data_IF_930041312949
#
_entry.id   IF_930041312949
#
_cell.length_a   1.000
_cell.length_b   1.000
_cell.length_c   1.000
_cell.angle_alpha   90.00
_cell.angle_beta   90.00
_cell.angle_gamma   90.00
#
_symmetry.space_group_name_H-M   'P 1'
#
loop_
_entity.id
_entity.type
_entity.pdbx_description
1 polymer ?
#
# COMPACT_ATOMS: atom_id res chain seq x y z
N UNK A 1 -37.10 -7.81 -39.02
CA UNK A 1 -38.37 -8.87 -38.25
C UNK A 1 -38.80 -7.97 -36.89
N UNK A 2 -39.77 -7.09 -37.69
CA UNK A 2 -40.99 -6.94 -36.47
C UNK A 2 -41.85 -7.22 -36.16
N UNK A 3 -42.88 -7.48 -35.44
CA UNK A 3 -44.27 -7.59 -35.17
C UNK A 3 -44.66 -6.46 -33.95
N UNK A 4 -45.71 -6.00 -34.62
CA UNK A 4 -46.88 -5.44 -33.79
C UNK A 4 -48.02 -5.98 -33.48
N UNK A 5 -48.76 -5.47 -32.88
CA UNK A 5 -50.50 -5.99 -32.91
C UNK A 5 -51.05 -6.56 -31.38
N UNK A 6 -51.82 -5.92 -30.41
CA UNK A 6 -53.12 -5.29 -30.43
C UNK A 6 -53.55 -5.64 -29.25
N UNK A 7 -54.23 -4.01 -29.18
CA UNK A 7 -55.61 -3.95 -28.05
C UNK A 7 -56.95 -4.85 -28.85
N UNK A 8 -58.20 -4.89 -27.51
CA UNK A 8 -58.80 -6.01 -28.03
C UNK A 8 -60.12 -4.81 -27.17
N UNK A 9 -61.50 -4.84 -28.13
CA UNK A 9 -62.80 -4.49 -27.54
C UNK A 9 -63.67 -5.10 -29.13
N UNK A 10 -65.24 -5.27 -28.46
CA UNK A 10 -65.88 -5.84 -29.66
C UNK A 10 -66.58 -6.85 -28.83
N UNK A 11 -67.99 -7.16 -28.79
CA UNK A 11 -69.15 -6.79 -29.08
C UNK A 11 -70.39 -6.80 -28.30
N UNK A 12 -71.48 -5.69 -28.04
CA UNK A 12 -73.21 -5.77 -28.53
C UNK A 12 -73.46 -6.38 -27.09
N UNK A 13 -74.91 -5.50 -26.70
CA UNK A 13 -76.21 -5.10 -27.55
C UNK A 13 -77.31 -3.99 -26.34
N UNK A 14 -77.72 -3.16 -26.43
CA UNK A 14 -78.95 -2.89 -26.15
C UNK A 14 -79.03 -1.52 -25.18
N UNK A 15 -79.58 -0.45 -26.24
CA UNK A 15 -81.16 0.25 -25.66
C UNK A 15 -80.77 1.23 -24.22
N UNK A 16 -80.57 2.23 -24.33
CA UNK A 16 -81.41 3.45 -23.24
C UNK A 16 -81.52 3.13 -22.02
N UNK A 17 -81.14 3.31 -20.88
CA UNK A 17 -82.01 4.23 -19.79
C UNK A 17 -81.05 5.23 -19.10
N UNK A 18 -81.28 6.90 -19.13
CA UNK A 18 -80.62 7.61 -18.08
C UNK A 18 -80.70 7.25 -16.98
N UNK A 19 -79.44 6.86 -16.56
CA UNK A 19 -79.24 7.20 -14.77
C UNK A 19 -77.73 8.27 -14.38
N UNK A 20 -77.88 9.01 -14.07
CA UNK A 20 -76.82 10.08 -13.44
C UNK A 20 -76.28 9.28 -12.65
N UNK A 21 -74.87 8.41 -12.74
CA UNK A 21 -74.43 8.46 -11.63
C UNK A 21 -72.77 9.49 -12.48
N UNK A 22 -73.24 10.37 -11.36
CA UNK A 22 -72.08 11.93 -11.51
C UNK A 22 -70.40 10.85 -10.84
N UNK A 23 -69.51 10.71 -12.24
CA UNK A 23 -68.44 10.49 -11.94
C UNK A 23 -67.67 10.76 -11.24
N UNK A 24 -67.37 10.91 -9.65
CA UNK A 24 -66.50 11.35 -9.15
C UNK A 24 -64.88 11.23 -9.25
N UNK A 25 -64.26 12.09 -10.52
CA UNK A 25 -62.90 11.74 -10.58
C UNK A 25 -62.36 11.97 -9.27
N UNK A 26 -61.48 10.93 -8.93
CA UNK A 26 -60.51 11.15 -7.71
C UNK A 26 -59.09 12.08 -8.43
N UNK A 27 -59.27 13.00 -8.09
CA UNK A 27 -57.97 13.91 -8.58
C UNK A 27 -56.61 13.22 -7.67
N UNK A 28 -55.77 12.79 -7.92
CA UNK A 28 -54.28 12.39 -7.78
C UNK A 28 -54.16 13.59 -7.22
N UNK A 29 -53.45 13.31 -6.08
CA UNK A 29 -52.60 14.27 -5.19
C UNK A 29 -51.60 15.01 -5.78
N UNK A 30 -51.48 16.24 -6.27
CA UNK A 30 -50.55 16.57 -6.58
C UNK A 30 -49.10 16.96 -5.87
N UNK A 31 -49.45 16.60 -4.53
CA UNK A 31 -48.10 16.51 -3.28
C UNK A 31 -47.93 14.99 -3.38
N UNK A 32 -46.84 14.70 -2.69
CA UNK A 32 -46.11 13.60 -1.69
C UNK A 32 -45.82 13.81 -0.49
N UNK A 33 -45.53 12.74 0.16
CA UNK A 33 -45.49 13.06 2.02
C UNK A 33 -43.71 12.26 1.54
N UNK A 34 -43.48 13.14 2.73
CA UNK A 34 -41.35 12.75 2.76
C UNK A 34 -41.72 12.32 4.36
N UNK A 35 -40.31 11.29 5.12
CA UNK A 35 -39.89 11.43 5.91
C UNK A 35 -38.81 12.59 6.10
N UNK A 36 -38.68 12.81 7.52
CA UNK A 36 -37.32 13.41 7.97
C UNK A 36 -36.19 13.24 7.48
N UNK A 37 -35.91 13.96 6.56
CA UNK A 37 -33.90 14.08 6.18
C UNK A 37 -33.21 13.24 7.02
N UNK A 38 -32.42 12.66 6.87
CA UNK A 38 -31.03 11.72 7.78
C UNK A 38 -29.52 11.82 7.30
N UNK A 39 -28.77 12.03 7.91
CA UNK A 39 -27.95 12.20 7.33
C UNK A 39 -26.73 10.25 6.92
N UNK A 40 -26.38 10.50 5.95
CA UNK A 40 -25.64 9.23 5.54
C UNK A 40 -24.24 9.30 5.54
N UNK A 41 -23.77 7.92 5.83
CA UNK A 41 -21.94 8.20 5.67
C UNK A 41 -21.67 8.23 3.88
N UNK A 42 -20.84 9.37 3.87
CA UNK A 42 -20.23 9.46 2.55
C UNK A 42 -20.01 8.54 1.43
N UNK A 43 -20.43 8.30 0.55
CA UNK A 43 -20.41 7.21 -0.48
C UNK A 43 -20.31 7.09 -1.50
N UNK A 44 -19.34 7.37 -2.47
CA UNK A 44 -19.39 7.39 -3.51
C UNK A 44 -20.22 6.33 -4.82
N UNK A 45 -20.81 6.79 -5.97
CA UNK A 45 -22.04 6.89 -7.02
C UNK A 45 -21.28 7.00 -8.00
N UNK A 46 -22.22 6.25 -8.72
CA UNK A 46 -22.27 6.76 -10.33
C UNK A 46 -23.85 6.34 -10.59
N UNK A 47 -23.85 7.47 -11.83
CA UNK A 47 -25.55 7.08 -11.97
C UNK A 47 -25.77 6.43 -13.54
N UNK A 48 -26.69 5.70 -13.04
CA UNK A 48 -26.78 4.22 -14.38
C UNK A 48 -27.97 4.87 -15.39
N UNK A 49 -28.56 5.73 -15.08
CA UNK A 49 -30.06 6.42 -15.88
C UNK A 49 -29.67 7.46 -16.37
N UNK A 50 -30.11 7.67 -17.63
CA UNK A 50 -29.53 8.63 -18.06
C UNK A 50 -30.70 9.78 -19.40
N UNK A 51 -32.14 9.00 -18.58
CA UNK A 51 -33.22 9.92 -18.64
C UNK A 51 -34.20 10.54 -17.83
N UNK A 52 -33.83 10.40 -16.54
CA UNK A 52 -34.41 11.09 -15.06
C UNK A 52 -33.20 12.54 -15.03
N UNK A 53 -33.44 13.04 -14.22
CA UNK A 53 -33.31 14.22 -13.27
C UNK A 53 -32.84 14.38 -11.61
N UNK A 54 -31.62 14.97 -11.43
CA UNK A 54 -31.75 15.31 -10.11
C UNK A 54 -33.07 16.28 -9.47
N UNK A 55 -33.12 16.04 -8.20
CA UNK A 55 -34.58 17.37 -8.04
C UNK A 55 -34.22 18.08 -6.75
N UNK A 56 -34.61 19.00 -6.58
CA UNK A 56 -34.73 20.28 -5.76
C UNK A 56 -34.95 19.85 -4.08
N UNK A 57 -34.74 20.24 -3.53
CA UNK A 57 -35.54 20.29 -2.47
C UNK A 57 -36.60 21.06 -2.74
N UNK A 58 -38.07 20.96 -2.51
CA UNK A 58 -39.35 21.55 -2.98
C UNK A 58 -40.31 21.05 -2.04
N UNK A 59 -40.97 22.18 -1.12
CA UNK A 59 -42.39 22.03 -0.63
C UNK A 59 -41.85 21.37 0.98
N UNK A 60 -42.74 21.26 1.56
CA UNK A 60 -42.84 20.79 3.32
C UNK A 60 -42.85 19.57 3.47
N UNK A 61 -42.96 18.52 4.29
CA UNK A 61 -42.44 17.42 4.24
C UNK A 61 -44.16 16.56 4.18
N UNK A 62 -45.29 16.98 4.02
CA UNK A 62 -46.54 16.84 3.57
C UNK A 62 -46.94 17.23 2.74
N UNK A 63 -46.16 18.16 1.77
CA UNK A 63 -46.25 18.90 0.05
C UNK A 63 -44.95 18.90 -0.40
N UNK A 64 -44.73 17.48 -0.54
CA UNK A 64 -43.19 17.25 -1.45
C UNK A 64 -43.53 17.47 -3.03
N UNK A 65 -43.02 18.14 -3.81
CA UNK A 65 -42.90 18.26 -5.42
C UNK A 65 -41.88 18.17 -5.54
N UNK A 66 -41.32 17.39 -6.96
CA UNK A 66 -40.59 17.60 -7.37
C UNK A 66 -40.24 18.09 -8.75
N UNK A 67 -39.01 19.26 -8.47
CA UNK A 67 -38.89 19.93 -9.27
C UNK A 67 -37.30 19.91 -9.91
N UNK A 68 -36.85 19.30 -11.02
CA UNK A 68 -35.88 18.75 -11.38
C UNK A 68 -35.01 19.75 -11.68
N UNK A 69 -33.88 19.68 -11.85
CA UNK A 69 -33.01 20.62 -11.79
C UNK A 69 -31.32 20.18 -12.69
N UNK A 70 -30.84 18.72 -12.70
CA UNK A 70 -29.99 18.74 -13.24
C UNK A 70 -30.35 17.44 -14.49
N UNK A 71 -30.32 17.31 -15.76
CA UNK A 71 -30.26 16.19 -16.74
C UNK A 71 -29.12 14.82 -16.23
N UNK A 72 -29.23 14.00 -15.95
CA UNK A 72 -28.73 12.86 -15.69
C UNK A 72 -27.82 12.62 -16.88
N UNK A 73 -28.13 12.78 -17.65
CA UNK A 73 -27.46 12.69 -19.19
C UNK A 73 -26.14 13.16 -19.43
N UNK A 74 -26.05 14.43 -18.78
CA UNK A 74 -24.65 15.67 -18.67
C UNK A 74 -23.48 14.81 -17.64
N UNK A 75 -24.31 13.52 -16.79
CA UNK A 75 -23.13 13.15 -15.37
C UNK A 75 -22.46 11.89 -15.62
N UNK A 76 -22.60 11.82 -16.74
CA UNK A 76 -22.37 10.01 -17.47
C UNK A 76 -21.04 9.13 -16.37
N UNK A 77 -19.94 10.22 -16.39
CA UNK A 77 -18.29 9.87 -16.13
C UNK A 77 -18.31 10.87 -14.92
N UNK A 78 -19.51 10.91 -13.98
CA UNK A 78 -19.14 11.79 -13.02
C UNK A 78 -19.85 10.57 -11.47
N UNK A 79 -18.46 11.32 -10.49
CA UNK A 79 -19.03 10.45 -9.07
C UNK A 79 -20.01 11.45 -8.12
N UNK A 80 -20.70 10.91 -7.83
CA UNK A 80 -21.89 11.91 -7.11
C UNK A 80 -21.36 11.14 -5.61
N UNK A 81 -21.59 12.02 -4.91
CA UNK A 81 -21.27 11.49 -3.09
C UNK A 81 -22.38 11.88 -2.49
N UNK A 82 -23.35 10.88 -1.68
CA UNK A 82 -24.37 10.93 -0.78
C UNK A 82 -24.04 11.07 0.32
N UNK A 83 -24.98 12.07 0.52
CA UNK A 83 -24.53 12.78 2.13
C UNK A 83 -25.81 12.44 3.15
N UNK A 84 -26.63 12.54 2.39
CA UNK A 84 -28.50 12.43 3.22
C UNK A 84 -29.20 11.42 2.56
N UNK A 85 -30.23 10.89 3.15
CA UNK A 85 -31.20 10.22 2.73
C UNK A 85 -33.07 10.82 3.03
N UNK A 86 -33.61 10.18 2.26
CA UNK A 86 -35.36 10.54 2.72
C UNK A 86 -35.83 9.37 2.13
N UNK A 87 -37.29 9.47 2.60
CA UNK A 87 -38.04 8.45 1.91
C UNK A 87 -39.11 8.90 1.16
N UNK A 88 -39.47 8.97 0.26
CA UNK A 88 -40.66 9.84 -0.49
C UNK A 88 -41.49 8.51 -0.46
N UNK A 89 -42.94 9.17 -0.38
CA UNK A 89 -44.31 8.28 -0.34
C UNK A 89 -45.28 8.35 -1.58
N UNK A 90 -44.88 7.65 -2.34
CA UNK A 90 -45.77 7.56 -3.78
C UNK A 90 -46.50 6.47 -3.99
N UNK A 91 -47.83 6.67 -3.75
CA UNK A 91 -48.74 5.80 -4.28
C UNK A 91 -48.87 4.54 -2.54
N UNK A 92 -48.59 5.42 -1.80
CA UNK A 92 -48.33 4.33 -0.32
C UNK A 92 -47.00 3.23 0.16
N UNK A 93 -46.36 3.83 -0.97
CA UNK A 93 -44.73 2.89 -1.25
C UNK A 93 -43.66 4.10 -0.81
N UNK A 94 -42.94 3.53 0.02
CA UNK A 94 -41.93 4.01 0.28
C UNK A 94 -40.54 4.09 -0.83
N UNK A 95 -39.84 5.20 -1.20
CA UNK A 95 -39.09 5.01 -1.95
C UNK A 95 -38.05 5.84 -1.86
N UNK A 96 -37.06 5.51 -1.62
CA UNK A 96 -35.68 6.07 -1.23
C UNK A 96 -34.56 7.04 -1.60
N UNK A 97 -34.29 8.45 -2.21
CA UNK A 97 -33.84 8.87 -2.34
C UNK A 97 -32.43 9.56 -1.49
N UNK A 98 -31.26 9.85 -2.27
CA UNK A 98 -30.29 10.64 -1.57
C UNK A 98 -29.86 11.88 -2.06
N UNK A 99 -29.40 12.55 -1.21
CA UNK A 99 -29.04 13.76 -1.72
C UNK A 99 -27.38 13.53 -2.09
N UNK A 100 -27.26 14.14 -3.35
CA UNK A 100 -25.97 14.06 -4.02
C UNK A 100 -25.17 15.22 -4.07
N UNK A 101 -23.70 15.17 -4.05
CA UNK A 101 -22.95 16.21 -4.61
C UNK A 101 -22.04 15.81 -5.30
N UNK A 102 -21.67 16.93 -6.77
CA UNK A 102 -20.69 16.12 -7.68
C UNK A 102 -19.61 17.25 -7.03
N UNK A 103 -18.33 17.26 -6.75
CA UNK A 103 -17.52 18.06 -6.15
C UNK A 103 -16.37 18.74 -7.67
N UNK A 104 -16.82 18.07 -8.37
CA UNK A 104 -16.23 18.48 -9.97
C UNK A 104 -16.73 19.54 -10.50
N UNK A 105 -17.73 20.39 -9.98
CA UNK A 105 -18.44 20.58 -10.84
C UNK A 105 -19.76 21.69 -10.07
N UNK A 106 -19.92 20.86 -8.63
CA UNK A 106 -20.40 21.87 -7.84
C UNK A 106 -22.30 21.08 -7.81
N UNK A 107 -22.46 20.70 -8.96
CA UNK A 107 -24.03 19.83 -8.95
C UNK A 107 -24.42 19.21 -7.62
N UNK A 108 -25.86 19.40 -7.27
CA UNK A 108 -26.40 18.71 -6.26
C UNK A 108 -27.94 18.46 -6.27
N UNK A 109 -28.48 17.68 -5.54
CA UNK A 109 -30.49 17.47 -5.78
C UNK A 109 -30.53 15.90 -4.81
N UNK A 110 -31.60 15.79 -4.96
CA UNK A 110 -32.19 14.25 -4.62
C UNK A 110 -32.25 13.51 -5.99
N UNK A 111 -31.28 12.45 -5.45
CA UNK A 111 -31.76 11.17 -6.38
C UNK A 111 -32.41 10.14 -6.38
N UNK A 112 -32.65 9.27 -7.16
CA UNK A 112 -33.71 8.08 -6.52
C UNK A 112 -32.05 7.11 -6.14
N UNK A 113 -32.80 6.28 -5.49
CA UNK A 113 -31.33 5.38 -4.92
C UNK A 113 -30.95 4.06 -6.31
N UNK A 114 -32.27 3.75 -6.75
CA UNK A 114 -32.05 3.14 -8.08
C UNK A 114 -31.53 2.62 -8.67
N UNK A 115 -31.07 4.55 -9.13
CA UNK A 115 -30.23 4.90 -9.86
C UNK A 115 -29.09 5.02 -9.78
N UNK A 116 -28.50 4.56 -8.54
CA UNK A 116 -27.34 5.00 -8.04
C UNK A 116 -26.65 3.51 -7.94
N UNK A 117 -25.63 3.40 -8.72
CA UNK A 117 -24.24 2.33 -8.29
C UNK A 117 -23.46 2.63 -7.60
N UNK A 118 -22.64 1.82 -6.64
CA UNK A 118 -21.98 2.08 -5.47
C UNK A 118 -20.73 2.07 -6.53
N UNK A 119 -19.46 3.30 -6.76
CA UNK A 119 -18.29 2.89 -7.17
C UNK A 119 -17.71 2.15 -6.43
N UNK A 120 -16.68 1.19 -6.82
CA UNK A 120 -15.99 -0.03 -6.29
C UNK A 120 -14.63 0.84 -5.34
N UNK A 121 -14.64 1.12 -4.46
CA UNK A 121 -13.85 1.84 -3.78
C UNK A 121 -11.80 1.04 -4.71
N UNK A 122 -11.43 1.94 -5.15
CA UNK A 122 -10.20 1.06 -5.86
C UNK A 122 -9.30 1.20 -4.44
N UNK A 123 -8.69 -0.20 -4.59
CA UNK A 123 -8.01 -0.33 -3.52
C UNK A 123 -7.15 0.20 -2.77
N UNK A 124 -6.94 0.66 -1.64
CA UNK A 124 -5.85 1.30 -1.21
C UNK A 124 -4.50 0.60 -1.68
N UNK A 125 -3.35 1.10 -2.24
CA UNK A 125 -2.29 0.59 -1.94
C UNK A 125 -1.81 0.26 -0.47
N UNK A 126 -1.94 -0.91 -0.44
CA UNK A 126 -1.55 -1.51 0.81
C UNK A 126 -0.35 -0.95 1.47
N UNK A 127 -0.11 -0.40 3.04
CA UNK A 127 0.72 0.59 3.74
C UNK A 127 2.44 -0.61 3.57
N UNK A 128 3.09 0.21 3.55
CA UNK A 128 4.81 -0.48 3.71
C UNK A 128 4.73 -1.73 5.13
N UNK A 129 3.91 -1.67 5.97
CA UNK A 129 3.60 -1.90 7.09
C UNK A 129 2.58 -3.27 7.08
N UNK A 130 2.18 -3.46 6.29
CA UNK A 130 0.94 -4.22 5.89
C UNK A 130 2.09 -5.04 4.56
N UNK A 131 2.62 -4.38 4.00
CA UNK A 131 3.34 -5.38 3.10
C UNK A 131 4.37 -6.46 3.74
N UNK A 132 4.75 -5.63 4.99
CA UNK A 132 6.04 -6.22 5.83
C UNK A 132 5.50 -7.42 6.49
N UNK A 133 4.00 -6.78 6.90
CA UNK A 133 3.79 -8.12 8.21
C UNK A 133 3.03 -9.35 7.22
N UNK A 134 3.25 -9.08 5.86
CA UNK A 134 2.73 -10.28 4.37
C UNK A 134 3.52 -11.15 4.57
N UNK A 135 5.10 -11.12 4.48
CA UNK A 135 6.16 -11.28 3.94
C UNK A 135 6.35 -12.40 4.93
N UNK A 136 6.50 -13.37 4.32
CA UNK A 136 6.25 -15.15 4.82
C UNK A 136 8.02 -14.95 5.88
N UNK A 137 9.09 -14.33 5.51
CA UNK A 137 10.09 -14.09 6.51
C UNK A 137 9.56 -13.39 8.07
N UNK A 138 8.62 -12.52 7.51
CA UNK A 138 7.84 -11.88 8.84
C UNK A 138 7.17 -12.81 10.24
N UNK A 139 7.11 -14.09 9.55
CA UNK A 139 6.52 -15.77 10.20
C UNK A 139 7.83 -15.67 11.37
N UNK A 140 8.94 -15.70 11.11
CA UNK A 140 10.13 -15.82 12.20
C UNK A 140 10.95 -15.12 12.39
N UNK A 141 10.83 -13.62 12.16
CA UNK A 141 11.13 -12.06 12.13
C UNK A 141 10.80 -11.29 13.25
N UNK A 142 11.69 -11.06 14.11
CA UNK A 142 11.33 -9.87 15.55
C UNK A 142 12.04 -8.87 14.55
N UNK A 143 12.63 -8.56 13.85
CA UNK A 143 13.01 -7.26 13.03
C UNK A 143 13.37 -7.65 11.60
N UNK A 144 12.91 -6.75 10.74
CA UNK A 144 13.30 -6.84 9.48
C UNK A 144 13.51 -5.20 9.41
N UNK A 145 14.81 -5.67 8.40
CA UNK A 145 15.19 -4.17 7.67
C UNK A 145 15.09 -4.78 6.33
N UNK A 146 14.36 -3.45 5.57
CA UNK A 146 13.96 -3.39 4.40
C UNK A 146 14.61 -2.03 3.49
N UNK A 147 15.49 -3.09 2.22
CA UNK A 147 16.26 -1.90 1.58
C UNK A 147 15.53 -1.84 -0.02
N UNK A 148 14.99 -0.51 0.05
CA UNK A 148 14.34 -0.07 -1.47
C UNK A 148 15.28 0.71 -2.28
N UNK A 149 15.64 0.24 -3.23
CA UNK A 149 16.13 1.16 -4.38
C UNK A 149 15.27 2.14 -4.78
N UNK A 150 16.03 2.92 -4.97
CA UNK A 150 15.11 4.66 -5.30
C UNK A 150 16.48 5.85 -6.39
N UNK A 151 17.37 5.13 -6.63
CA UNK A 151 18.17 5.43 -7.62
C UNK A 151 19.42 4.47 -7.99
N UNK A 152 20.31 4.50 -9.07
CA UNK A 152 21.50 3.82 -9.27
C UNK A 152 21.98 3.13 -8.49
N UNK A 153 22.45 3.62 -8.02
CA UNK A 153 23.46 3.14 -6.19
C UNK A 153 23.04 3.49 -4.98
N UNK A 154 21.24 3.92 -5.27
CA UNK A 154 21.10 4.47 -3.69
C UNK A 154 19.55 3.73 -3.41
N UNK A 155 19.40 3.57 -2.19
CA UNK A 155 18.76 3.03 -1.27
C UNK A 155 17.70 3.81 -0.55
N UNK A 156 16.84 3.30 0.15
CA UNK A 156 15.74 3.39 1.57
C UNK A 156 16.15 2.33 2.47
N UNK A 157 16.91 2.68 3.22
CA UNK A 157 16.61 1.33 4.53
C UNK A 157 15.50 1.47 5.68
N UNK A 158 14.74 0.85 6.01
CA UNK A 158 13.94 0.69 7.29
C UNK A 158 14.22 0.12 8.03
N UNK A 159 14.31 0.30 9.52
CA UNK A 159 14.11 -1.12 10.43
C UNK A 159 12.62 -0.95 11.02
N UNK A 160 11.83 -2.10 10.56
CA UNK A 160 10.77 -3.09 10.87
C UNK A 160 10.66 -3.52 12.17
N UNK A 161 10.33 -3.31 13.94
CA UNK A 161 10.13 -4.31 14.91
C UNK A 161 8.68 -4.98 15.23
N UNK A 162 8.98 -5.75 15.02
CA UNK A 162 7.23 -6.73 15.58
C UNK A 162 6.82 -6.09 16.50
N UNK A 163 5.55 -5.82 17.04
CA UNK A 163 4.53 -5.62 17.88
C UNK A 163 3.52 -6.29 18.49
N UNK A 164 3.23 -5.97 19.40
CA UNK A 164 1.43 -6.83 19.16
C UNK A 164 0.44 -6.34 18.42
N UNK A 165 0.67 -4.58 18.01
CA UNK A 165 -0.27 -4.62 16.85
C UNK A 165 0.24 -4.61 15.74
N UNK A 166 0.85 -5.24 15.45
CA UNK A 166 2.09 -5.41 13.83
C UNK A 166 3.16 -4.76 13.84
N UNK A 167 3.80 -4.43 12.56
CA UNK A 167 4.66 -4.07 12.44
C UNK A 167 5.20 -2.71 12.57
N UNK A 168 6.15 -1.91 13.42
CA UNK A 168 6.44 -0.29 13.35
C UNK A 168 7.84 -0.21 12.89
N UNK A 169 7.69 0.80 11.99
CA UNK A 169 8.72 0.92 11.48
C UNK A 169 9.73 2.30 12.43
N UNK A 170 11.20 1.94 13.16
CA UNK A 170 11.53 2.79 13.73
C UNK A 170 12.37 3.20 13.56
N UNK A 171 13.35 2.95 12.21
CA UNK A 171 14.37 3.80 11.78
C UNK A 171 14.30 4.13 10.08
N UNK A 172 14.38 5.19 9.39
CA UNK A 172 14.30 5.07 7.95
C UNK A 172 16.16 5.90 7.89
N UNK A 173 16.56 5.23 7.10
CA UNK A 173 17.84 6.12 6.49
C UNK A 173 18.08 5.70 4.98
N UNK A 174 18.79 6.82 4.36
CA UNK A 174 19.45 7.14 2.63
C UNK A 174 20.38 6.01 3.04
N UNK A 175 20.23 5.19 1.73
CA UNK A 175 21.93 4.21 1.92
C UNK A 175 22.08 4.19 1.05
N UNK A 176 23.36 4.05 0.83
CA UNK A 176 23.99 3.61 -0.88
C UNK A 176 24.01 1.80 -0.90
N UNK A 177 24.18 1.58 -2.25
CA UNK A 177 24.01 0.16 -2.32
C UNK A 177 25.32 -0.11 -3.47
N UNK A 178 25.42 -1.15 -3.89
CA UNK A 178 25.74 -1.52 -5.13
C UNK A 178 25.70 -0.88 -6.00
N UNK A 179 26.94 -0.56 -6.99
CA UNK A 179 27.10 0.49 -8.24
C UNK A 179 26.23 -0.10 -9.19
N UNK A 180 25.82 -1.02 -9.38
CA UNK A 180 24.71 -1.87 -10.61
C UNK A 180 23.52 -2.18 -10.24
N UNK A 181 23.06 -1.43 -8.73
CA UNK A 181 22.03 -1.23 -7.93
C UNK A 181 21.70 -2.90 -7.29
N UNK A 182 20.49 -2.80 -7.00
CA UNK A 182 19.94 -4.36 -6.18
C UNK A 182 19.58 -5.36 -7.63
N UNK A 183 20.02 -6.61 -7.16
CA UNK A 183 19.60 -7.76 -8.51
C UNK A 183 20.30 -8.96 -8.17
N UNK A 184 20.77 -9.80 -8.90
CA UNK A 184 21.71 -11.28 -9.54
C UNK A 184 22.96 -10.92 -8.55
N UNK A 185 23.66 -10.99 -7.69
CA UNK A 185 24.99 -11.07 -7.80
C UNK A 185 25.53 -11.84 -7.71
N UNK A 186 27.63 -11.70 -7.97
CA UNK A 186 28.44 -13.16 -8.14
C UNK A 186 29.56 -12.00 -7.62
N UNK A 187 30.49 -12.81 -7.27
CA UNK A 187 31.79 -12.60 -7.13
C UNK A 187 32.33 -11.48 -8.14
N UNK A 188 32.46 -10.22 -7.75
CA UNK A 188 33.62 -9.39 -8.46
C UNK A 188 32.49 -8.52 -9.01
N UNK A 189 31.04 -8.95 -9.00
CA UNK A 189 29.85 -8.15 -9.44
C UNK A 189 30.12 -6.75 -7.95
N UNK A 190 29.40 -5.69 -8.83
CA UNK A 190 28.74 -4.35 -7.73
C UNK A 190 27.55 -4.55 -7.39
N UNK A 191 27.32 -5.43 -7.37
CA UNK A 191 25.66 -5.34 -7.22
C UNK A 191 25.07 -5.78 -6.11
N UNK A 192 24.17 -5.08 -5.17
CA UNK A 192 24.04 -5.93 -3.85
C UNK A 192 22.60 -6.79 -4.12
N UNK A 193 22.95 -7.97 -3.35
CA UNK A 193 21.81 -8.88 -3.83
C UNK A 193 20.83 -9.24 -3.31
N UNK A 194 20.21 -9.00 -4.58
CA UNK A 194 18.05 -9.01 -4.20
C UNK A 194 17.75 -10.44 -3.46
N UNK A 195 16.64 -10.35 -1.99
CA UNK A 195 16.76 -11.32 -1.61
C UNK A 195 16.27 -11.30 0.15
N UNK A 196 15.91 -12.42 0.97
CA UNK A 196 16.19 -11.92 2.12
C UNK A 196 17.48 -12.81 3.07
N UNK A 197 17.78 -11.85 3.24
CA UNK A 197 19.15 -12.65 4.47
C UNK A 197 19.15 -12.70 5.81
N UNK A 198 19.76 -13.36 6.14
CA UNK A 198 19.50 -13.67 7.95
C UNK A 198 20.67 -12.37 8.41
N UNK A 199 20.70 -11.34 9.24
CA UNK A 199 21.52 -10.97 9.79
C UNK A 199 22.19 -11.54 11.18
N UNK A 200 23.28 -11.93 11.30
CA UNK A 200 23.69 -13.05 11.95
C UNK A 200 24.75 -12.40 13.27
N UNK A 201 25.62 -11.38 12.97
CA UNK A 201 26.30 -11.36 14.40
C UNK A 201 27.11 -9.73 13.16
N UNK A 202 27.28 -8.70 14.74
CA UNK A 202 27.67 -7.65 13.93
C UNK A 202 29.28 -7.84 14.36
N UNK A 203 29.83 -7.16 13.84
CA UNK A 203 31.06 -6.65 13.76
C UNK A 203 31.78 -5.04 13.82
N UNK A 204 33.09 -4.63 13.75
CA UNK A 204 33.63 -3.38 13.55
C UNK A 204 35.04 -3.41 14.73
N UNK A 205 35.78 -2.33 14.20
CA UNK A 205 36.80 -1.61 15.15
C UNK A 205 36.70 -0.93 16.42
N UNK A 206 35.38 -0.36 16.50
CA UNK A 206 34.80 -0.15 18.08
C UNK A 206 34.95 -1.39 19.01
N UNK A 207 35.53 -1.01 20.17
CA UNK A 207 35.73 -2.15 21.01
C UNK A 207 34.60 -2.82 21.47
N UNK A 208 33.05 -2.05 21.74
CA UNK A 208 32.10 -2.67 21.87
C UNK A 208 30.82 -2.01 21.07
N UNK A 209 29.97 -2.70 20.95
CA UNK A 209 28.78 -2.58 20.29
C UNK A 209 27.28 -2.84 21.30
N UNK A 210 26.55 -1.61 21.26
CA UNK A 210 24.99 -1.91 21.71
C UNK A 210 24.32 -2.61 20.96
N UNK A 211 23.63 -3.75 21.30
CA UNK A 211 23.11 -4.72 20.40
C UNK A 211 21.38 -5.24 21.25
N UNK A 212 21.01 -5.71 20.51
CA UNK A 212 19.66 -6.51 21.41
C UNK A 212 19.88 -8.06 21.48
N UNK A 213 20.67 -8.24 21.96
CA UNK A 213 21.01 -9.50 21.81
C UNK A 213 21.77 -10.63 20.78
N UNK A 214 22.09 -9.80 19.62
CA UNK A 214 22.60 -9.94 18.17
C UNK A 214 24.01 -9.61 19.10
N UNK A 215 25.19 -10.96 18.60
CA UNK A 215 26.83 -10.95 19.00
C UNK A 215 27.58 -9.90 18.56
N UNK A 216 28.22 -9.98 18.64
CA UNK A 216 29.23 -8.38 18.31
C UNK A 216 30.51 -8.98 18.29
N UNK A 217 31.57 -9.06 17.12
CA UNK A 217 33.03 -9.17 17.38
C UNK A 217 33.83 -8.43 16.73
N UNK A 218 34.85 -8.08 17.59
CA UNK A 218 36.13 -7.00 17.83
C UNK A 218 36.83 -7.20 16.14
N UNK A 219 37.56 -6.56 15.42
CA UNK A 219 37.87 -6.83 14.27
C UNK A 219 39.41 -6.45 14.84
N UNK A 220 40.10 -7.62 14.75
CA UNK A 220 41.73 -7.49 14.84
C UNK A 220 42.74 -8.21 13.38
N UNK A 221 43.74 -8.27 13.98
CA UNK A 221 44.59 -8.40 12.96
C UNK A 221 44.60 -9.71 12.27
N UNK A 222 43.92 -10.22 12.68
CA UNK A 222 43.72 -11.83 12.03
C UNK A 222 42.16 -11.61 11.94
N UNK A 223 41.71 -10.63 11.18
CA UNK A 223 39.81 -10.90 11.34
C UNK A 223 40.01 -10.78 9.42
N UNK A 224 39.76 -12.08 8.86
CA UNK A 224 39.81 -11.93 7.42
C UNK A 224 37.57 -12.86 6.79
N UNK A 225 37.38 -11.70 6.45
CA UNK A 225 36.29 -12.74 5.61
C UNK A 225 36.40 -13.33 4.49
N UNK A 226 36.37 -14.87 3.95
CA UNK A 226 36.82 -15.37 3.13
C UNK A 226 35.89 -15.34 1.91
N UNK A 227 36.69 -14.62 0.76
CA UNK A 227 35.83 -14.78 -0.64
C UNK A 227 36.68 -15.42 -1.78
N UNK A 228 37.70 -16.29 -1.44
CA UNK A 228 37.85 -17.02 -2.31
C UNK A 228 36.76 -18.24 -2.85
N UNK A 229 36.52 -18.48 -3.70
CA UNK A 229 35.44 -19.66 -3.59
C UNK A 229 36.15 -20.67 -3.70
N UNK A 230 37.13 -21.15 -4.06
CA UNK A 230 38.35 -22.68 -3.90
C UNK A 230 38.42 -22.65 -2.17
N UNK A 231 38.09 -21.93 -1.54
CA UNK A 231 38.51 -21.84 0.60
C UNK A 231 37.00 -22.73 0.72
N UNK A 232 37.54 -23.62 1.52
CA UNK A 232 36.39 -24.56 2.24
C UNK A 232 35.58 -23.94 2.73
N UNK A 233 36.13 -22.22 3.92
CA UNK A 233 35.53 -21.57 5.00
C UNK A 233 35.12 -20.78 3.77
N UNK A 234 34.75 -20.45 2.48
CA UNK A 234 34.20 -19.47 1.38
C UNK A 234 32.86 -18.79 2.31
N UNK A 235 32.55 -17.36 1.75
CA UNK A 235 31.52 -16.38 2.37
C UNK A 235 31.90 -16.29 4.14
N UNK A 236 32.83 -16.80 4.72
CA UNK A 236 32.67 -16.95 6.08
C UNK A 236 33.75 -15.71 6.87
N UNK A 237 33.58 -15.66 8.01
CA UNK A 237 34.45 -15.19 8.87
C UNK A 237 35.35 -15.76 9.25
N UNK A 238 36.74 -15.63 9.75
CA UNK A 238 37.96 -16.47 9.83
C UNK A 238 38.87 -15.59 10.67
N UNK A 239 39.48 -15.96 11.89
CA UNK A 239 40.54 -15.21 12.05
C UNK A 239 41.36 -16.47 11.54
N UNK A 240 42.48 -15.84 10.73
CA UNK A 240 43.70 -16.86 10.32
C UNK A 240 44.91 -15.54 10.18
N UNK A 241 45.87 -16.21 10.48
CA UNK A 241 47.50 -15.29 10.23
C UNK A 241 47.70 -14.44 9.07
N UNK A 242 47.39 -15.52 7.64
CA UNK A 242 47.51 -15.29 6.21
C UNK A 242 46.02 -15.85 5.76
N UNK A 243 45.73 -15.37 4.38
CA UNK A 243 44.78 -15.34 3.61
C UNK A 243 45.06 -14.71 2.32
N UNK A 244 44.61 -15.49 1.08
CA UNK A 244 45.26 -14.99 -0.36
C UNK A 244 44.69 -13.11 -0.46
N UNK A 245 44.72 -13.10 -1.24
CA UNK A 245 44.33 -11.74 -2.14
C UNK A 245 42.87 -11.52 -2.31
N UNK A 246 42.44 -12.57 -2.47
CA UNK A 246 40.94 -12.71 -2.74
C UNK A 246 40.48 -12.68 -1.92
N UNK A 247 40.52 -12.41 -0.66
CA UNK A 247 40.27 -12.32 0.44
C UNK A 247 40.12 -11.08 1.43
N UNK A 248 38.98 -10.57 1.70
CA UNK A 248 38.84 -9.53 2.72
C UNK A 248 39.43 -9.19 3.97
N UNK A 249 40.69 -8.39 3.98
CA UNK A 249 41.28 -8.52 5.23
C UNK A 249 40.77 -7.73 5.95
N UNK A 250 39.74 -7.43 7.13
CA UNK A 250 39.13 -6.29 7.43
C UNK A 250 39.37 -5.04 8.85
N UNK A 251 41.03 -5.48 8.98
CA UNK A 251 41.42 -4.44 9.07
C UNK A 251 42.25 -3.22 8.69
N UNK A 252 42.78 -4.10 7.13
CA UNK A 252 43.40 -3.17 6.24
C UNK A 252 42.56 -1.74 5.55
N UNK A 253 40.84 -2.53 5.83
CA UNK A 253 39.97 -0.57 6.00
C UNK A 253 40.82 0.47 6.99
N UNK A 254 41.24 1.09 6.68
CA UNK A 254 41.70 2.53 7.66
C UNK A 254 41.48 3.48 7.64
N UNK A 255 40.82 3.52 5.90
CA UNK A 255 40.03 5.08 5.43
C UNK A 255 38.98 5.59 6.68
N UNK A 256 39.27 6.97 6.71
CA UNK A 256 38.27 7.68 7.46
C UNK A 256 37.52 8.68 7.07
N UNK A 257 36.53 8.32 6.76
CA UNK A 257 35.07 9.66 6.22
C UNK A 257 33.55 9.39 6.19
N UNK A 258 32.82 10.43 6.90
CA UNK A 258 33.59 10.86 8.59
C UNK A 258 33.91 10.05 9.25
N UNK A 259 33.50 8.15 9.06
CA UNK A 259 33.65 7.41 10.00
C UNK A 259 34.22 6.43 8.96
N UNK A 260 34.91 5.58 9.68
CA UNK A 260 35.55 4.26 8.71
C UNK A 260 34.29 3.23 8.39
N UNK A 261 33.99 2.87 7.28
CA UNK A 261 33.49 1.87 7.14
C UNK A 261 32.80 0.48 8.06
N UNK A 262 34.05 0.09 8.49
CA UNK A 262 33.78 -1.07 9.50
C UNK A 262 34.44 -0.42 11.02
N UNK A 263 33.83 0.64 11.25
CA UNK A 263 33.42 1.02 12.29
C UNK A 263 32.63 0.05 13.07
N UNK A 264 31.39 0.22 12.51
CA UNK A 264 30.40 -0.58 12.65
C UNK A 264 30.14 -1.71 11.41
N UNK A 265 29.75 -2.76 11.72
CA UNK A 265 28.80 -3.32 10.14
C UNK A 265 28.05 -4.45 10.81
N UNK A 266 27.01 -5.08 10.14
CA UNK A 266 26.24 -6.29 10.23
C UNK A 266 26.57 -7.32 9.17
N UNK A 267 26.71 -8.34 9.37
CA UNK A 267 26.63 -9.62 8.13
C UNK A 267 25.63 -9.53 7.73
N UNK A 268 25.28 -9.80 6.70
CA UNK A 268 23.89 -10.51 5.68
C UNK A 268 24.62 -11.45 4.97
N UNK A 269 24.02 -12.81 6.08
CA UNK A 269 24.43 -14.29 5.89
C UNK A 269 24.13 -14.67 4.16
N UNK A 270 24.52 -14.15 2.94
CA UNK A 270 24.38 -15.12 1.94
C UNK A 270 24.52 -15.85 1.58
N UNK A 271 24.26 -17.38 2.12
CA UNK A 271 24.78 -18.85 2.01
C UNK A 271 24.78 -19.30 0.52
N UNK A 272 24.80 -18.64 -0.58
CA UNK A 272 24.50 -18.89 -2.04
C UNK A 272 25.87 -19.22 -2.24
N UNK A 273 26.29 -20.53 -3.09
CA UNK A 273 27.27 -20.38 -3.65
C UNK A 273 27.71 -19.72 -4.61
N UNK A 274 28.50 -18.87 -5.14
CA UNK A 274 29.28 -17.89 -6.29
C UNK A 274 27.86 -16.68 -6.71
N UNK A 275 27.59 -16.41 -5.62
CA UNK A 275 26.26 -15.49 -5.79
C UNK A 275 26.43 -14.48 -5.10
N UNK A 276 28.10 -14.16 -5.13
CA UNK A 276 29.13 -13.11 -4.21
C UNK A 276 28.61 -13.25 -2.83
N UNK A 277 30.13 -12.47 -2.18
CA UNK A 277 30.76 -12.38 -0.94
C UNK A 277 30.94 -10.99 -0.15
N UNK A 278 31.00 -11.03 1.31
CA UNK A 278 31.34 -9.77 1.74
C UNK A 278 29.81 -8.45 2.16
N UNK A 279 29.05 -9.27 1.81
CA UNK A 279 27.84 -8.16 2.19
C UNK A 279 27.26 -8.15 3.34
N UNK A 280 27.46 -6.65 3.85
CA UNK A 280 27.42 -6.04 5.24
C UNK A 280 26.54 -5.26 4.83
N UNK A 281 25.84 -4.59 6.02
CA UNK A 281 25.44 -3.21 6.34
C UNK A 281 26.44 -2.60 7.60
N UNK A 282 27.31 -1.47 6.68
CA UNK A 282 27.81 -0.88 7.12
C UNK A 282 27.98 0.72 7.36
N UNK A 283 28.99 1.27 8.33
CA UNK A 283 29.15 2.88 8.01
C UNK A 283 29.28 3.52 6.45
N UNK A 284 28.66 4.35 6.13
CA UNK A 284 28.27 4.86 5.25
C UNK A 284 29.58 5.58 4.83
N UNK A 285 30.21 5.67 3.48
CA UNK A 285 31.43 6.44 2.74
C UNK A 285 31.15 7.36 1.91
N UNK A 286 31.79 8.21 0.90
CA UNK A 286 31.54 9.54 0.02
C UNK A 286 30.65 7.76 -1.45
N UNK A 287 30.70 6.86 -1.09
CA UNK A 287 30.79 6.36 -2.43
C UNK A 287 29.68 5.04 -2.96
N UNK A 288 29.54 4.54 -3.92
CA UNK A 288 28.86 3.53 -4.17
C UNK A 288 29.46 2.32 -3.58
N UNK A 289 28.67 1.18 -3.07
CA UNK A 289 29.53 0.11 -2.67
C UNK A 289 29.57 -0.86 -3.52
N UNK A 290 30.53 -2.24 -3.35
CA UNK A 290 30.51 -3.18 -4.08
C UNK A 290 29.62 -4.10 -3.80
N UNK A 291 28.26 -3.90 -3.30
CA UNK A 291 27.29 -4.72 -2.74
C UNK A 291 26.54 -4.71 -1.72
N UNK A 292 27.73 -4.21 -0.36
CA UNK A 292 27.00 -3.60 0.78
C UNK A 292 26.26 -2.84 0.59
N UNK A 293 25.20 -3.20 1.62
CA UNK A 293 24.55 -1.32 1.96
C UNK A 293 25.19 -0.88 2.96
N UNK A 294 25.19 0.39 2.54
CA UNK A 294 26.11 1.56 3.40
C UNK A 294 24.84 2.46 3.87
N UNK A 295 24.88 3.14 5.72
CA UNK A 295 23.94 3.77 5.80
C UNK A 295 24.53 5.05 6.81
N UNK A 296 24.62 6.20 7.06
CA UNK A 296 25.34 6.98 7.66
C UNK A 296 25.57 6.21 9.39
N UNK A 297 26.19 6.89 10.50
CA UNK A 297 27.19 5.73 11.62
C UNK A 297 26.39 5.92 12.13
N UNK A 298 25.17 7.15 12.97
CA UNK A 298 24.14 7.03 13.77
C UNK A 298 23.49 6.22 13.82
N UNK A 299 23.34 6.16 12.16
CA UNK A 299 21.70 5.32 11.80
C UNK A 299 22.09 3.74 12.22
N UNK A 300 24.03 3.28 11.69
CA UNK A 300 24.41 2.23 12.15
C UNK A 300 23.88 1.59 13.47
N UNK A 301 24.62 2.41 14.40
CA UNK A 301 24.87 2.30 15.95
C UNK A 301 22.94 2.37 15.85
N UNK A 302 21.95 3.09 16.01
CA UNK A 302 20.31 2.62 16.20
C UNK A 302 20.39 1.16 15.61
N UNK A 303 20.05 1.21 14.46
CA UNK A 303 20.09 -0.12 13.82
C UNK A 303 20.53 -1.10 14.86
N UNK A 304 22.15 -1.50 14.99
CA UNK A 304 22.67 -2.38 15.96
C UNK A 304 21.86 -2.25 17.40
N UNK A 305 21.59 -1.30 17.82
CA UNK A 305 20.72 -1.27 19.72
C UNK A 305 19.63 -2.48 19.45
N UNK A 306 19.04 -2.57 18.41
CA UNK A 306 17.63 -2.90 17.70
C UNK A 306 17.46 -4.33 17.82
N UNK A 307 18.62 -4.27 16.78
CA UNK A 307 18.36 -5.87 16.38
C UNK A 307 18.88 -6.80 17.30
N UNK A 308 17.98 -8.17 17.15
CA UNK A 308 18.66 -9.52 18.18
C UNK A 308 19.16 -10.65 17.20
N UNK A 309 18.75 -11.69 17.95
CA UNK A 309 19.16 -13.02 16.82
C UNK A 309 18.29 -13.06 15.89
N UNK A 310 16.54 -12.80 15.91
CA UNK A 310 15.83 -13.08 14.99
C UNK A 310 15.55 -11.81 13.71
N UNK A 311 16.78 -11.52 13.68
CA UNK A 311 16.60 -10.22 12.52
C UNK A 311 17.27 -10.53 11.35
N UNK A 312 16.15 -10.26 9.80
CA UNK A 312 16.44 -10.23 8.26
C UNK A 312 16.54 -8.79 7.75
N UNK A 313 17.55 -9.35 6.51
CA UNK A 313 17.20 -8.19 5.51
C UNK A 313 16.40 -8.54 4.49
N UNK A 314 16.03 -7.52 3.75
CA UNK A 314 14.59 -7.74 2.95
C UNK A 314 15.26 -6.35 1.65
N UNK A 315 16.17 -6.75 0.43
CA UNK A 315 16.75 -6.00 -0.27
C UNK A 315 15.87 -6.28 -1.84
N UNK A 316 15.07 -5.35 -1.72
CA UNK A 316 14.30 -5.08 -3.04
C UNK A 316 14.65 -4.00 -4.11
N UNK A 317 14.33 -4.00 -5.62
CA UNK A 317 14.56 -3.00 -6.45
C UNK A 317 13.03 -2.30 -6.47
N UNK A 318 11.91 -2.22 -5.83
CA UNK A 318 10.70 -1.52 -5.83
C UNK A 318 10.49 -2.25 -4.70
N UNK A 319 9.33 -1.86 -3.97
CA UNK A 319 8.18 -1.41 -3.38
C UNK A 319 7.54 -2.38 -3.28
N UNK A 320 6.98 -3.10 -4.57
CA UNK A 320 5.89 -4.01 -5.07
C UNK A 320 6.48 -5.47 -4.47
N UNK A 321 8.26 -5.38 -4.58
CA UNK A 321 8.86 -6.66 -4.76
C UNK A 321 8.70 -7.48 -3.11
N UNK A 322 8.26 -6.65 -2.19
CA UNK A 322 8.24 -6.94 -0.66
C UNK A 322 7.48 -7.68 -0.52
N UNK A 323 6.30 -8.48 -0.80
CA UNK A 323 5.38 -9.06 -1.23
C UNK A 323 5.98 -10.47 -1.42
N UNK A 324 6.91 -10.95 -2.21
CA UNK A 324 7.47 -11.75 -2.96
C UNK A 324 8.24 -12.92 -1.50
N UNK A 325 8.57 -12.20 -0.92
CA UNK A 325 9.24 -12.64 0.55
C UNK A 325 8.71 -13.21 1.64
#
# INVERSE_FOLDING_TARGET
MKKIVNWLLGSVLMIAAVTMLSSVSANASTYYHRTPTRATARKAYYTTDTKSHTFRANGNYNRWTFRANHDLKNYRNTVWTTTQQTDIIMHGKKVRYYWVHNSKNGATGWIWSGYLKPVKAKAATPSEATLVSRMRVSKKAQQIVTVIQNGSSTATLKLWQKTNRGWKNTLTSASRIGAAGIGNSHEGSSTTPKGVYHLSFAFGKAASARTSGMAYRQINRKSYWIEDPHDRQYNTWQNRNWANNKNEHLIDYTKAAPHNQYQLAIVMDNHGQHNGSGFFIHVKNQWATAGCVSINYNDVRTLLSRLGTKAYVVDVQNRAQLQNY
#
